data_IF_525747459847
#
_entry.id   IF_525747459847
#
_cell.length_a   1.000
_cell.length_b   1.000
_cell.length_c   1.000
_cell.angle_alpha   90.00
_cell.angle_beta   90.00
_cell.angle_gamma   90.00
#
_symmetry.space_group_name_H-M   'P 1'
#
loop_
_entity.id
_entity.type
_entity.pdbx_description
1 polymer ?
#
# COMPACT_ATOMS: atom_id res chain seq x y z
N UNK A 1 18.17 -48.67 42.70
CA UNK A 1 18.44 -47.51 43.38
C UNK A 1 19.59 -46.75 42.25
N UNK A 2 18.27 -45.66 42.43
CA UNK A 2 19.07 -44.46 41.29
C UNK A 2 17.99 -43.14 41.40
N UNK A 3 18.63 -42.02 42.21
CA UNK A 3 17.91 -41.11 42.86
C UNK A 3 18.57 -39.62 41.81
N UNK A 4 17.58 -39.24 41.76
CA UNK A 4 17.53 -37.62 40.92
C UNK A 4 16.46 -37.07 40.29
N UNK A 5 15.58 -36.30 41.22
CA UNK A 5 15.55 -35.13 42.12
C UNK A 5 16.17 -33.98 41.14
N UNK A 6 15.05 -33.38 40.60
CA UNK A 6 15.03 -31.55 39.46
C UNK A 6 13.91 -31.18 39.91
N UNK A 7 13.85 -30.27 40.72
CA UNK A 7 13.81 -28.54 40.49
C UNK A 7 12.23 -28.11 39.60
N UNK A 8 11.24 -28.06 40.46
CA UNK A 8 10.09 -26.78 39.77
C UNK A 8 10.51 -25.76 40.11
N UNK A 9 11.10 -25.53 38.70
CA UNK A 9 11.18 -23.45 38.67
C UNK A 9 10.17 -22.61 38.68
N UNK A 10 9.52 -22.15 39.56
CA UNK A 10 8.61 -20.68 39.54
C UNK A 10 9.48 -19.76 39.02
N UNK A 11 8.69 -19.34 37.73
CA UNK A 11 8.79 -18.44 37.29
C UNK A 11 8.26 -16.84 37.82
N UNK A 12 9.04 -16.20 37.94
CA UNK A 12 8.04 -14.32 38.33
C UNK A 12 7.16 -14.00 37.88
N UNK A 13 5.92 -13.38 38.48
CA UNK A 13 4.77 -12.44 37.64
C UNK A 13 5.66 -11.22 37.25
N UNK A 14 6.07 -10.68 35.72
CA UNK A 14 6.42 -9.70 35.71
C UNK A 14 5.20 -8.60 35.58
N UNK A 15 5.51 -7.41 37.19
CA UNK A 15 4.68 -6.52 36.74
C UNK A 15 4.72 -5.59 35.88
N UNK A 16 3.81 -5.24 35.08
CA UNK A 16 3.46 -4.15 34.19
C UNK A 16 3.40 -2.67 34.85
N UNK A 17 4.43 -1.77 35.20
CA UNK A 17 4.44 -0.19 35.54
C UNK A 17 3.66 0.55 34.73
N UNK A 18 2.38 1.19 34.21
CA UNK A 18 2.02 1.72 33.51
C UNK A 18 2.57 3.17 33.24
N UNK A 19 3.87 3.36 33.10
CA UNK A 19 4.29 5.10 32.40
C UNK A 19 3.45 5.46 31.75
N UNK A 20 2.38 6.53 32.16
CA UNK A 20 1.64 7.39 31.15
C UNK A 20 2.17 8.54 30.74
N UNK A 21 2.62 7.84 29.21
CA UNK A 21 3.03 8.82 27.98
C UNK A 21 1.68 9.98 27.76
N UNK A 22 1.79 10.91 28.12
CA UNK A 22 1.30 12.25 27.97
C UNK A 22 1.48 12.47 26.23
N UNK A 23 0.42 12.30 25.29
CA UNK A 23 0.09 12.43 23.62
C UNK A 23 0.18 13.98 23.60
N UNK A 24 1.29 14.73 22.91
CA UNK A 24 0.97 15.63 22.54
C UNK A 24 0.05 15.89 21.23
N UNK A 25 -0.78 17.28 21.82
CA UNK A 25 -2.08 17.55 20.43
C UNK A 25 -1.37 17.32 19.34
N UNK A 26 -1.94 16.80 18.58
CA UNK A 26 -1.62 16.75 17.47
C UNK A 26 -2.21 18.08 16.41
N UNK A 27 -2.10 19.47 16.13
CA UNK A 27 -2.94 20.24 15.57
C UNK A 27 -3.40 19.75 14.21
N UNK A 28 -4.52 19.74 13.98
CA UNK A 28 -5.16 19.15 13.04
C UNK A 28 -4.60 20.66 11.67
N UNK A 29 -3.87 20.09 10.43
CA UNK A 29 -3.50 20.88 9.91
C UNK A 29 -4.44 20.62 8.23
N UNK A 30 -5.04 21.02 8.61
CA UNK A 30 -6.85 20.87 7.29
C UNK A 30 -5.88 21.08 6.12
N UNK A 31 -5.43 20.11 5.19
CA UNK A 31 -5.31 20.16 3.89
C UNK A 31 -6.27 20.95 2.66
N UNK A 32 -5.88 22.17 1.86
CA UNK A 32 -6.62 22.52 0.93
C UNK A 32 -6.68 21.56 -0.13
N UNK A 33 -8.06 21.58 -0.87
CA UNK A 33 -8.31 21.23 -2.31
C UNK A 33 -7.98 19.30 -2.68
N UNK A 34 -8.95 19.18 -2.90
CA UNK A 34 -9.36 17.54 -3.73
C UNK A 34 -9.38 18.49 -5.19
N UNK A 35 -8.61 18.38 -5.75
CA UNK A 35 -8.80 18.24 -7.63
C UNK A 35 -8.90 17.28 -7.89
N UNK A 36 -10.40 17.01 -8.40
CA UNK A 36 -11.12 15.96 -9.03
C UNK A 36 -10.63 15.93 -10.72
N UNK A 37 -9.80 14.89 -10.53
CA UNK A 37 -10.05 14.37 -12.69
C UNK A 37 -11.21 13.63 -12.87
N UNK A 38 -11.56 14.21 -13.44
CA UNK A 38 -13.22 13.60 -14.58
C UNK A 38 -12.47 12.72 -15.24
N UNK A 39 -13.11 11.62 -15.31
CA UNK A 39 -12.50 10.32 -16.12
C UNK A 39 -13.45 10.98 -17.63
N UNK A 40 -12.59 11.33 -18.67
CA UNK A 40 -12.54 11.17 -19.89
C UNK A 40 -12.83 10.04 -20.56
N UNK A 41 -14.34 9.34 -21.08
CA UNK A 41 -14.36 8.39 -21.86
C UNK A 41 -13.51 8.25 -23.70
N UNK A 42 -13.11 6.79 -23.86
CA UNK A 42 -12.40 6.74 -25.21
C UNK A 42 -13.77 6.75 -25.96
N UNK A 43 -13.17 7.41 -27.23
CA UNK A 43 -14.34 7.71 -28.40
C UNK A 43 -13.93 8.06 -29.39
N UNK A 44 -12.84 6.93 -30.70
CA UNK A 44 -13.27 7.38 -32.38
C UNK A 44 -12.34 8.35 -32.91
N UNK A 45 -11.34 7.86 -33.89
CA UNK A 45 -10.58 8.04 -34.72
C UNK A 45 -11.04 7.75 -35.99
N UNK A 46 -10.97 7.87 -37.59
CA UNK A 46 -10.13 9.06 -38.01
C UNK A 46 -11.28 9.48 -39.13
N UNK A 47 -11.00 10.57 -39.59
CA UNK A 47 -11.16 11.38 -40.78
C UNK A 47 -9.37 12.20 -41.16
N UNK A 48 -9.40 11.70 -42.73
CA UNK A 48 -8.34 12.44 -43.34
C UNK A 48 -8.40 14.09 -44.01
N UNK A 49 -7.25 14.39 -43.89
CA UNK A 49 -6.59 15.47 -44.82
C UNK A 49 -6.16 15.98 -45.07
N UNK A 50 -5.31 16.23 -46.43
CA UNK A 50 -4.09 16.83 -46.84
C UNK A 50 -4.02 18.44 -46.69
N UNK A 51 -2.70 18.65 -46.88
CA UNK A 51 -1.90 19.96 -47.32
C UNK A 51 -0.85 20.53 -46.55
N UNK A 52 0.46 20.51 -47.31
CA UNK A 52 0.74 21.77 -47.99
C UNK A 52 1.62 22.86 -46.77
N UNK A 53 2.68 23.02 -46.91
CA UNK A 53 3.54 23.62 -48.00
C UNK A 53 4.27 24.59 -47.15
N UNK A 54 5.95 24.64 -47.27
CA UNK A 54 6.77 25.03 -47.07
C UNK A 54 6.94 26.64 -46.08
N UNK A 55 8.50 26.68 -45.72
CA UNK A 55 8.93 27.21 -44.54
C UNK A 55 8.94 28.73 -44.84
N UNK A 56 8.47 29.24 -43.53
CA UNK A 56 8.82 30.75 -43.28
C UNK A 56 10.35 31.08 -42.59
N UNK A 57 11.34 31.56 -43.81
CA UNK A 57 12.56 32.26 -43.55
C UNK A 57 12.09 33.17 -42.54
N UNK A 58 13.46 34.13 -41.73
CA UNK A 58 14.23 34.60 -42.03
C UNK A 58 13.67 36.30 -41.52
N UNK A 59 13.70 36.74 -40.80
CA UNK A 59 13.91 37.82 -39.76
C UNK A 59 15.20 38.44 -39.35
N UNK A 60 15.97 38.93 -40.41
CA UNK A 60 17.10 40.37 -40.24
C UNK A 60 17.29 40.36 -38.83
N UNK A 61 18.11 40.10 -38.39
CA UNK A 61 19.44 41.28 -37.30
C UNK A 61 19.63 42.73 -37.87
N UNK A 62 19.26 43.53 -37.73
CA UNK A 62 20.24 44.92 -37.48
C UNK A 62 21.44 45.00 -36.70
N UNK A 63 22.66 45.14 -37.37
CA UNK A 63 23.53 45.68 -36.51
C UNK A 63 23.55 47.21 -36.49
N UNK A 64 23.59 47.88 -35.37
CA UNK A 64 23.96 48.96 -35.50
C UNK A 64 25.30 49.76 -34.30
N UNK A 65 25.81 50.72 -34.50
CA UNK A 65 26.64 50.72 -33.39
C UNK A 65 27.11 51.85 -32.24
N UNK A 66 28.01 51.66 -31.61
CA UNK A 66 28.24 52.89 -30.76
C UNK A 66 28.45 52.20 -29.18
N UNK A 67 29.88 52.01 -29.09
CA UNK A 67 30.97 52.10 -27.63
C UNK A 67 30.91 53.56 -27.26
N UNK A 68 30.00 53.68 -26.55
CA UNK A 68 30.57 55.09 -25.48
C UNK A 68 30.06 54.54 -24.50
N UNK A 69 30.76 54.23 -22.87
CA UNK A 69 30.54 54.14 -22.14
C UNK A 69 30.09 55.72 -21.28
N UNK A 70 29.45 55.45 -20.73
CA UNK A 70 29.27 56.60 -19.03
C UNK A 70 29.66 55.64 -17.94
N UNK A 71 31.33 56.33 -17.04
CA UNK A 71 31.34 55.89 -16.15
C UNK A 71 30.68 55.54 -14.97
N UNK A 72 31.30 54.28 -14.49
CA UNK A 72 30.31 53.63 -13.33
C UNK A 72 30.11 54.77 -12.55
N UNK A 73 28.88 55.08 -11.65
CA UNK A 73 29.13 55.56 -10.16
C UNK A 73 28.39 54.50 -9.28
N UNK A 74 29.38 53.35 -8.47
CA UNK A 74 28.81 52.45 -8.07
C UNK A 74 27.73 52.58 -6.73
N UNK A 75 26.28 52.79 -7.26
CA UNK A 75 25.08 52.76 -6.39
C UNK A 75 25.57 51.65 -5.18
N UNK A 76 26.07 52.14 -3.89
CA UNK A 76 25.42 51.37 -2.63
C UNK A 76 23.75 51.35 -2.93
N UNK A 77 23.76 49.88 -3.53
CA UNK A 77 22.21 49.64 -3.33
C UNK A 77 21.48 48.38 -2.50
N UNK A 78 21.01 48.33 -1.26
CA UNK A 78 20.27 47.26 -0.68
C UNK A 78 20.79 46.23 -0.69
N UNK A 79 20.76 45.02 0.29
CA UNK A 79 20.90 43.34 0.28
C UNK A 79 19.80 42.73 -0.42
N UNK A 80 19.65 42.61 -1.85
CA UNK A 80 18.38 42.03 -2.28
C UNK A 80 18.44 40.78 -1.20
N UNK A 81 17.15 40.73 -1.38
CA UNK A 81 16.78 39.42 -0.38
C UNK A 81 16.52 38.67 -1.29
N UNK A 82 17.56 37.80 -2.04
CA UNK A 82 18.14 37.09 -2.96
C UNK A 82 16.57 36.38 -3.59
N UNK A 83 15.91 37.40 -4.83
CA UNK A 83 14.76 36.81 -5.42
C UNK A 83 15.27 35.28 -6.29
N UNK A 84 14.89 34.33 -5.65
CA UNK A 84 14.91 32.69 -6.13
C UNK A 84 14.80 32.87 -7.72
N UNK A 85 15.79 32.54 -8.40
CA UNK A 85 15.63 32.87 -10.16
C UNK A 85 14.51 31.91 -10.09
N UNK A 86 13.62 31.76 -11.73
CA UNK A 86 11.94 30.71 -12.21
C UNK A 86 13.07 29.70 -11.92
N UNK A 87 14.26 29.47 -12.72
CA UNK A 87 14.98 28.01 -13.11
C UNK A 87 15.12 27.45 -11.64
N UNK A 88 15.46 27.57 -10.65
CA UNK A 88 16.07 27.21 -9.32
C UNK A 88 14.39 27.05 -8.79
N UNK A 89 13.79 27.92 -8.77
CA UNK A 89 12.06 26.96 -8.34
C UNK A 89 11.50 25.72 -9.17
N UNK A 90 11.76 25.68 -10.56
CA UNK A 90 11.42 24.93 -11.37
C UNK A 90 12.14 23.36 -11.06
N UNK A 91 13.80 24.08 -10.64
CA UNK A 91 14.75 22.75 -9.83
C UNK A 91 14.18 21.99 -8.96
N UNK A 92 13.72 23.24 -7.74
CA UNK A 92 12.97 22.65 -6.24
C UNK A 92 11.94 21.80 -6.66
N UNK A 93 10.81 21.94 -7.89
CA UNK A 93 9.73 21.73 -7.87
C UNK A 93 9.70 20.46 -8.56
N UNK A 94 10.46 20.22 -9.33
CA UNK A 94 10.90 18.69 -9.95
C UNK A 94 11.43 18.02 -9.04
N UNK A 95 13.01 18.37 -7.99
CA UNK A 95 13.12 17.48 -7.24
C UNK A 95 11.64 17.13 -5.91
N UNK A 96 11.03 18.22 -5.61
CA UNK A 96 9.79 17.56 -4.99
C UNK A 96 8.90 16.46 -5.89
N UNK A 97 8.60 16.76 -6.99
CA UNK A 97 7.79 15.82 -7.84
C UNK A 97 8.42 14.79 -7.79
N UNK A 98 9.35 14.45 -7.82
CA UNK A 98 10.28 13.19 -7.75
C UNK A 98 10.03 12.39 -6.33
N UNK A 99 10.05 13.08 -5.39
CA UNK A 99 9.75 13.01 -4.01
C UNK A 99 8.50 11.91 -4.32
N UNK A 100 7.35 12.92 -4.56
CA UNK A 100 6.28 12.73 -4.40
C UNK A 100 5.97 11.43 -5.07
N UNK A 101 6.56 10.89 -6.49
CA UNK A 101 6.33 9.85 -7.52
C UNK A 101 6.84 8.48 -5.97
N UNK A 102 7.83 9.15 -5.78
CA UNK A 102 8.40 7.92 -5.05
C UNK A 102 7.86 7.76 -3.46
N UNK A 103 7.13 8.61 -3.20
CA UNK A 103 5.74 8.12 -1.96
C UNK A 103 4.89 7.29 -2.59
N UNK A 104 4.22 7.97 -4.33
CA UNK A 104 3.29 7.36 -4.37
C UNK A 104 3.39 5.90 -4.64
N UNK A 105 4.31 5.60 -5.55
CA UNK A 105 5.07 3.90 -5.67
C UNK A 105 4.82 3.15 -4.81
N UNK A 106 6.06 3.74 -3.57
CA UNK A 106 5.66 3.19 -2.42
C UNK A 106 4.55 2.39 -1.39
N UNK A 107 3.41 3.52 -1.56
CA UNK A 107 1.81 3.38 -1.32
C UNK A 107 1.54 2.24 -1.92
N UNK A 108 2.09 2.33 -3.60
CA UNK A 108 0.99 1.22 -4.60
C UNK A 108 1.57 0.39 -4.23
N UNK A 109 2.97 -0.04 -4.17
CA UNK A 109 3.38 -1.27 -3.71
C UNK A 109 2.80 -2.52 -2.40
N UNK A 110 2.97 -1.40 -1.61
CA UNK A 110 2.48 -1.68 -0.15
C UNK A 110 0.72 -2.50 -0.48
N UNK A 111 -0.12 -1.28 -1.21
CA UNK A 111 -1.61 -1.65 -1.31
C UNK A 111 -1.46 -3.49 -2.37
N UNK A 112 -0.87 -3.55 -3.71
CA UNK A 112 -0.51 -4.37 -4.19
C UNK A 112 -0.32 -5.77 -2.96
N UNK A 113 0.72 -5.79 -2.56
CA UNK A 113 0.89 -6.82 -0.91
C UNK A 113 -0.33 -6.59 -0.45
N UNK A 114 -1.42 -6.11 0.10
CA UNK A 114 -2.85 -5.75 0.53
C UNK A 114 -3.49 -6.68 -0.28
N UNK A 115 -3.61 -6.49 -1.34
CA UNK A 115 -5.01 -7.12 -2.29
C UNK A 115 -4.34 -8.65 -2.77
N UNK A 116 -3.45 -9.02 -2.57
CA UNK A 116 -2.72 -9.94 -3.01
C UNK A 116 -3.01 -10.92 -1.29
N UNK A 117 -2.78 -10.40 -0.25
CA UNK A 117 -2.92 -10.91 1.11
C UNK A 117 -4.84 -10.76 1.20
N UNK A 118 -5.56 -10.57 0.75
CA UNK A 118 -6.88 -10.28 0.55
C UNK A 118 -7.64 -11.22 -0.15
N UNK A 119 -7.13 -11.50 -1.22
CA UNK A 119 -7.46 -12.34 -2.52
C UNK A 119 -7.01 -13.66 -1.95
N UNK A 120 -5.64 -13.81 -1.05
CA UNK A 120 -5.28 -15.01 -0.46
C UNK A 120 -6.05 -15.61 0.54
N UNK A 121 -6.73 -14.58 0.88
CA UNK A 121 -7.87 -14.95 1.98
C UNK A 121 -9.13 -15.49 1.77
N UNK A 122 -9.46 -14.44 0.94
CA UNK A 122 -10.60 -14.24 0.32
C UNK A 122 -10.91 -16.27 -0.87
N UNK A 123 -9.63 -16.36 -1.06
CA UNK A 123 -9.69 -18.22 -1.64
C UNK A 123 -9.26 -19.11 -0.43
N UNK A 124 -9.20 -18.77 1.04
CA UNK A 124 -9.06 -19.86 1.79
C UNK A 124 -10.22 -19.70 2.53
N UNK A 125 -10.74 -18.60 2.79
CA UNK A 125 -12.83 -18.78 2.86
C UNK A 125 -13.60 -19.66 2.16
N UNK A 126 -13.16 -19.64 1.20
CA UNK A 126 -13.85 -20.46 0.35
C UNK A 126 -13.86 -22.02 0.17
N UNK A 127 -12.43 -22.28 0.78
CA UNK A 127 -11.90 -24.16 0.74
C UNK A 127 -12.28 -24.33 2.59
N UNK A 128 -12.27 -25.44 2.42
CA UNK A 128 -12.06 -25.81 3.71
C UNK A 128 -11.09 -26.63 4.17
N UNK A 129 -10.39 -27.13 5.30
CA UNK A 129 -9.42 -27.70 6.19
C UNK A 129 -10.16 -28.66 6.71
N UNK A 130 -8.96 -30.35 6.86
CA UNK A 130 -9.46 -31.06 8.42
C UNK A 130 -8.30 -30.92 9.50
N UNK A 131 -8.84 -30.46 10.72
CA UNK A 131 -8.23 -30.72 11.89
C UNK A 131 -8.08 -32.30 11.98
N UNK A 132 -6.81 -33.09 12.10
CA UNK A 132 -6.37 -34.23 12.14
C UNK A 132 -6.93 -34.68 13.53
N UNK A 133 -7.08 -35.77 13.65
CA UNK A 133 -7.47 -36.71 15.11
C UNK A 133 -6.92 -36.08 15.96
N UNK A 134 -6.51 -35.92 17.14
CA UNK A 134 -5.78 -36.16 18.42
C UNK A 134 -5.98 -37.25 19.37
N UNK A 135 -4.98 -37.10 20.38
CA UNK A 135 -5.38 -38.39 21.40
C UNK A 135 -6.89 -38.10 21.90
N UNK A 136 -7.18 -36.83 22.01
CA UNK A 136 -8.11 -36.44 22.97
C UNK A 136 -9.24 -35.97 21.99
N UNK A 137 -9.17 -35.61 20.98
CA UNK A 137 -10.61 -34.79 20.29
C UNK A 137 -10.61 -35.30 18.65
N UNK A 138 -11.83 -35.69 18.47
CA UNK A 138 -12.01 -36.13 17.00
C UNK A 138 -11.52 -35.10 16.25
N UNK A 139 -11.39 -35.59 14.54
CA UNK A 139 -10.97 -34.82 13.98
C UNK A 139 -12.30 -33.33 13.45
N UNK A 140 -11.97 -32.44 13.40
CA UNK A 140 -12.71 -31.03 13.22
C UNK A 140 -12.25 -30.91 11.57
N UNK A 141 -13.64 -30.35 10.81
CA UNK A 141 -14.04 -29.56 9.44
C UNK A 141 -13.55 -28.08 9.69
N UNK A 142 -12.70 -27.83 9.53
CA UNK A 142 -12.70 -26.06 9.27
C UNK A 142 -13.06 -25.78 8.07
N UNK A 143 -13.79 -23.88 8.42
CA UNK A 143 -13.16 -23.40 6.79
C UNK A 143 -11.78 -22.79 6.64
N UNK A 144 -11.01 -22.61 5.59
CA UNK A 144 -9.51 -22.60 5.10
C UNK A 144 -9.58 -21.22 5.66
N UNK A 145 -10.20 -19.93 6.38
CA UNK A 145 -10.12 -18.64 6.90
C UNK A 145 -10.44 -18.65 8.46
N UNK A 146 -10.52 -20.28 8.97
CA UNK A 146 -10.48 -20.37 10.81
C UNK A 146 -9.57 -20.04 11.61
N UNK A 147 -9.98 -18.82 12.06
CA UNK A 147 -8.84 -18.53 13.21
C UNK A 147 -8.32 -19.54 14.37
N UNK A 148 -9.64 -20.20 14.48
CA UNK A 148 -9.21 -21.28 15.55
C UNK A 148 -7.93 -22.26 14.96
N UNK A 149 -8.10 -22.76 14.12
CA UNK A 149 -6.49 -23.35 13.34
C UNK A 149 -6.40 -22.62 12.33
N UNK A 150 -5.01 -21.93 12.61
CA UNK A 150 -4.58 -20.99 11.69
C UNK A 150 -4.09 -21.88 10.85
N UNK A 151 -3.71 -22.90 10.47
CA UNK A 151 -2.91 -23.81 9.97
C UNK A 151 -3.21 -23.93 8.58
N UNK A 152 -2.47 -23.09 7.57
CA UNK A 152 -3.19 -23.63 5.82
C UNK A 152 -2.83 -24.51 5.31
N UNK A 153 -2.34 -25.46 5.86
CA UNK A 153 -1.98 -26.87 5.24
C UNK A 153 -3.57 -27.65 5.22
N UNK A 154 -3.91 -28.31 3.77
CA UNK A 154 -4.79 -29.60 3.40
C UNK A 154 -5.95 -28.76 3.11
N UNK A 155 -6.05 -27.73 2.30
CA UNK A 155 -6.91 -26.82 1.73
C UNK A 155 -7.54 -28.32 0.71
N UNK A 156 -9.04 -28.24 1.29
CA UNK A 156 -9.98 -29.48 0.39
C UNK A 156 -10.94 -28.60 -0.58
N UNK A 157 -11.55 -29.02 -1.35
CA UNK A 157 -12.24 -28.69 -2.00
C UNK A 157 -13.50 -29.17 -0.95
N UNK A 158 -15.01 -28.09 -2.18
CA UNK A 158 -16.32 -28.44 -1.77
C UNK A 158 -16.56 -29.74 -1.81
N UNK A 159 -16.52 -30.55 -2.58
CA UNK A 159 -17.24 -31.86 -2.78
C UNK A 159 -16.59 -32.77 -1.87
N UNK A 160 -14.86 -32.67 -1.47
CA UNK A 160 -14.09 -33.34 -0.54
C UNK A 160 -14.85 -32.88 0.85
N UNK A 161 -14.88 -32.00 1.16
CA UNK A 161 -15.25 -31.64 2.22
C UNK A 161 -16.87 -32.10 2.81
N UNK A 162 -17.76 -31.99 1.99
CA UNK A 162 -19.08 -33.15 1.65
C UNK A 162 -19.28 -34.61 2.25
N UNK A 163 -17.92 -34.77 1.53
CA UNK A 163 -17.35 -36.48 1.99
C UNK A 163 -16.66 -36.16 3.05
N UNK A 164 -15.97 -35.66 3.55
CA UNK A 164 -15.69 -35.96 5.14
C UNK A 164 -16.83 -35.67 6.20
N UNK A 165 -17.75 -34.75 5.48
CA UNK A 165 -18.98 -34.39 6.65
C UNK A 165 -19.76 -35.85 6.62
N UNK A 166 -19.70 -36.54 5.95
CA UNK A 166 -20.25 -37.93 5.74
C UNK A 166 -19.53 -38.40 6.07
N UNK A 167 -18.37 -38.88 6.75
CA UNK A 167 -17.64 -39.51 7.65
C UNK A 167 -18.09 -39.38 9.32
N UNK A 168 -18.05 -40.50 10.20
CA UNK A 168 -19.01 -40.16 11.37
C UNK A 168 -17.56 -39.57 12.36
N UNK A 169 -16.35 -39.72 11.94
CA UNK A 169 -14.83 -39.87 12.61
C UNK A 169 -14.82 -38.13 12.79
N UNK A 170 -15.53 -37.34 11.78
CA UNK A 170 -15.08 -36.07 11.56
C UNK A 170 -16.20 -35.29 11.52
N UNK A 171 -16.09 -34.11 12.78
CA UNK A 171 -17.60 -32.86 12.94
C UNK A 171 -17.07 -31.79 12.68
N UNK A 172 -18.04 -31.23 12.12
CA UNK A 172 -18.06 -29.75 11.98
C UNK A 172 -17.34 -28.76 12.81
N UNK A 173 -16.04 -28.32 12.93
CA UNK A 173 -16.06 -27.14 13.95
C UNK A 173 -17.41 -26.24 14.16
N UNK A 174 -17.53 -26.16 15.74
CA UNK A 174 -18.66 -25.01 16.02
C UNK A 174 -18.65 -23.69 16.18
N UNK A 175 -16.97 -22.96 15.72
CA UNK A 175 -16.93 -22.01 15.80
C UNK A 175 -16.93 -21.41 14.23
N UNK A 176 -16.69 -21.54 13.33
CA UNK A 176 -16.42 -20.99 12.24
C UNK A 176 -17.58 -22.10 11.53
N UNK A 177 -18.49 -22.76 11.54
CA UNK A 177 -19.67 -23.46 11.31
C UNK A 177 -19.70 -23.47 9.29
N UNK A 178 -18.57 -25.12 9.33
CA UNK A 178 -18.22 -24.83 7.98
C UNK A 178 -18.96 -25.72 7.51
N UNK A 179 -19.82 -26.00 7.52
CA UNK A 179 -21.79 -26.74 7.61
C UNK A 179 -22.26 -25.67 6.54
N UNK A 180 -22.69 -24.73 6.73
CA UNK A 180 -23.28 -23.43 6.58
C UNK A 180 -22.96 -23.21 4.94
N UNK A 181 -21.84 -23.32 3.98
CA UNK A 181 -22.03 -22.85 3.13
C UNK A 181 -21.89 -24.01 2.21
N UNK A 182 -21.94 -25.47 2.65
CA UNK A 182 -21.97 -26.88 1.76
C UNK A 182 -22.77 -27.04 0.94
N UNK A 183 -24.03 -26.86 1.30
CA UNK A 183 -25.43 -27.03 1.58
C UNK A 183 -26.19 -26.01 -0.03
N UNK A 184 -25.39 -24.88 -0.10
CA UNK A 184 -25.85 -24.27 -1.46
C UNK A 184 -25.45 -24.20 -2.33
#
# INVERSE_FOLDING_TARGET
MFAGGGAWGRSPAASRSSTGITQPRTESCTAPGRFGFAAAADGGAPATARGGGLPLSERARPLRPGLLQPRLCPARGTPHSATISDLDKNRALLEWLRRQVGQTERRIRELEIQEAQERERARAEMSWKIQPQRSSSVALLHRGGCATYPDQVGLISREDAMIALAEPDIEPCQVCRPDTGLLR
#
